data_IF_326790331452
#
_entry.id   IF_326790331452
#
_cell.length_a   1.000
_cell.length_b   1.000
_cell.length_c   1.000
_cell.angle_alpha   90.00
_cell.angle_beta   90.00
_cell.angle_gamma   90.00
#
_symmetry.space_group_name_H-M   'P 1'
#
loop_
_entity.id
_entity.type
_entity.pdbx_description
1 polymer ?
#
# COMPACT_ATOMS: atom_id res chain seq x y z
N UNK A 1 15.94 -5.29 21.00
CA UNK A 1 16.57 -6.68 22.78
C UNK A 1 15.15 -6.44 23.61
N UNK A 2 14.58 -5.29 24.32
CA UNK A 2 14.28 -5.35 25.75
C UNK A 2 12.87 -6.28 25.01
N UNK A 3 12.32 -6.57 24.15
CA UNK A 3 11.12 -7.21 24.23
C UNK A 3 11.08 -8.48 23.84
N UNK A 4 12.21 -9.50 23.51
CA UNK A 4 12.78 -10.25 23.63
C UNK A 4 13.12 -10.87 24.66
N UNK A 5 13.62 -10.34 25.49
CA UNK A 5 13.98 -10.69 27.16
C UNK A 5 12.75 -10.48 27.63
N UNK A 6 11.44 -9.89 27.57
CA UNK A 6 10.01 -10.10 27.94
C UNK A 6 9.77 -11.35 27.73
N UNK A 7 10.00 -11.88 26.21
CA UNK A 7 9.15 -12.90 25.57
C UNK A 7 9.59 -14.33 26.40
N UNK A 8 10.78 -14.05 26.54
CA UNK A 8 11.95 -15.58 27.42
C UNK A 8 11.25 -15.37 28.53
N UNK A 9 10.91 -14.72 29.46
CA UNK A 9 10.51 -13.96 31.04
C UNK A 9 9.23 -15.21 30.86
N UNK A 10 8.29 -14.33 30.14
CA UNK A 10 7.07 -14.67 30.16
C UNK A 10 6.77 -16.54 29.69
N UNK A 11 7.93 -17.16 28.66
CA UNK A 11 8.02 -18.85 28.54
C UNK A 11 8.63 -19.21 29.76
N UNK A 12 9.90 -18.65 30.66
CA UNK A 12 10.09 -19.33 31.90
C UNK A 12 8.95 -19.16 32.61
N UNK A 13 8.28 -18.48 32.74
CA UNK A 13 7.10 -18.51 33.96
C UNK A 13 5.65 -19.30 33.53
N UNK A 14 5.61 -19.17 32.55
CA UNK A 14 4.75 -20.36 32.04
C UNK A 14 5.36 -21.87 31.89
N UNK A 15 6.80 -22.00 32.01
CA UNK A 15 7.09 -23.79 32.22
C UNK A 15 7.17 -24.00 33.77
N UNK A 16 7.25 -22.66 34.35
CA UNK A 16 7.11 -22.96 35.96
C UNK A 16 5.40 -23.10 36.24
N UNK A 17 4.82 -22.95 35.63
CA UNK A 17 3.35 -23.26 35.81
C UNK A 17 2.86 -21.48 36.46
N UNK A 18 3.70 -20.84 35.74
CA UNK A 18 2.95 -19.33 36.67
C UNK A 18 2.41 -18.52 35.12
N UNK A 19 1.69 -17.61 35.75
CA UNK A 19 1.27 -16.49 34.42
C UNK A 19 2.04 -15.55 33.84
N UNK A 20 2.58 -16.11 32.64
CA UNK A 20 2.87 -15.25 31.56
C UNK A 20 2.41 -15.16 30.12
N UNK A 21 2.27 -13.82 29.67
CA UNK A 21 1.89 -13.36 28.27
C UNK A 21 2.89 -12.39 27.67
N UNK A 22 3.46 -12.42 26.73
CA UNK A 22 3.79 -11.83 25.78
C UNK A 22 3.01 -11.25 24.62
N UNK A 23 2.56 -10.56 23.88
CA UNK A 23 1.85 -9.93 22.67
C UNK A 23 2.65 -8.87 22.20
N UNK A 24 3.05 -9.66 20.79
CA UNK A 24 3.89 -8.72 19.81
C UNK A 24 2.27 -8.20 18.72
N UNK A 25 2.41 -7.14 19.28
CA UNK A 25 1.42 -6.31 18.42
C UNK A 25 2.60 -5.50 17.40
N UNK A 26 1.44 -5.75 15.89
CA UNK A 26 1.82 -4.74 15.11
C UNK A 26 1.76 -3.11 15.11
N UNK A 27 1.63 -2.68 13.71
CA UNK A 27 0.94 -1.23 14.09
C UNK A 27 -0.28 -0.89 14.94
N UNK A 28 0.04 -0.38 15.93
CA UNK A 28 -1.56 0.40 16.20
C UNK A 28 -2.12 1.93 16.08
N UNK A 29 -3.19 1.79 15.56
CA UNK A 29 -3.85 2.97 15.01
C UNK A 29 -4.62 4.09 16.24
N UNK A 30 -5.43 4.70 15.75
CA UNK A 30 -6.83 5.52 16.61
C UNK A 30 -5.97 5.99 17.63
N UNK A 31 -4.82 5.44 18.57
CA UNK A 31 -4.52 6.12 19.87
C UNK A 31 -2.82 5.53 20.06
N UNK A 32 -2.34 6.83 20.37
CA UNK A 32 -0.63 6.49 20.97
C UNK A 32 0.57 7.20 20.07
N UNK A 33 1.91 6.71 20.34
CA UNK A 33 3.31 7.23 18.76
C UNK A 33 1.86 7.45 17.91
N UNK A 34 1.98 6.05 17.05
CA UNK A 34 1.61 6.38 16.05
C UNK A 34 0.54 6.91 15.06
N UNK A 35 -0.24 7.49 16.44
CA UNK A 35 -1.49 8.17 15.61
C UNK A 35 -1.04 9.60 16.27
N UNK A 36 -0.11 9.58 17.18
CA UNK A 36 0.56 11.34 17.12
C UNK A 36 1.42 11.62 15.91
N UNK A 37 2.22 10.78 15.23
CA UNK A 37 2.92 10.59 14.25
C UNK A 37 1.88 10.62 12.96
N UNK A 38 0.37 10.63 12.89
CA UNK A 38 -0.46 10.99 11.57
C UNK A 38 -0.36 12.36 11.44
N UNK A 39 -1.43 13.00 13.00
CA UNK A 39 -1.68 14.31 13.65
C UNK A 39 -0.71 15.06 12.67
N UNK A 40 0.37 15.01 13.18
CA UNK A 40 1.37 16.04 12.79
C UNK A 40 1.86 16.35 11.67
N UNK A 41 1.50 15.25 10.63
CA UNK A 41 1.84 14.72 9.24
C UNK A 41 0.47 14.88 8.38
N UNK A 42 -0.59 16.07 8.27
CA UNK A 42 -1.64 16.25 8.01
C UNK A 42 -1.96 16.37 6.33
N UNK A 43 -0.99 15.87 5.61
CA UNK A 43 -0.97 15.56 3.70
C UNK A 43 -1.58 14.98 3.23
N UNK A 44 -2.00 13.60 3.92
CA UNK A 44 -2.40 12.15 3.54
C UNK A 44 -3.11 11.60 4.28
N UNK A 45 -4.72 11.59 4.33
CA UNK A 45 -6.01 10.18 5.08
C UNK A 45 -5.17 8.97 3.51
N UNK A 46 -4.19 8.76 3.72
CA UNK A 46 -3.88 7.55 3.18
C UNK A 46 -3.16 6.54 4.61
N UNK A 47 -4.10 5.48 4.10
CA UNK A 47 -3.53 4.15 5.35
C UNK A 47 -1.83 4.18 6.09
N UNK A 48 -1.62 4.44 7.09
CA UNK A 48 0.31 4.74 7.02
C UNK A 48 0.81 2.77 7.40
N UNK A 49 1.33 2.56 6.32
CA UNK A 49 1.95 1.35 5.85
C UNK A 49 3.39 1.27 6.48
N UNK A 50 3.30 0.66 7.99
CA UNK A 50 4.65 0.75 8.49
C UNK A 50 5.26 -0.80 8.07
N UNK A 51 6.64 -0.71 7.62
CA UNK A 51 7.12 -1.81 7.48
C UNK A 51 6.43 -3.35 6.99
N UNK A 52 5.16 -2.38 5.58
CA UNK A 52 4.59 -3.63 5.19
C UNK A 52 3.17 -4.32 6.10
N UNK A 53 2.72 -3.36 6.78
CA UNK A 53 2.10 -3.52 7.92
C UNK A 53 1.12 -2.76 7.82
N UNK A 54 -0.55 -2.78 7.84
CA UNK A 54 -1.72 -1.40 8.03
C UNK A 54 -2.01 -1.57 9.77
N UNK A 55 -2.26 -0.45 10.28
CA UNK A 55 -2.38 -0.03 11.18
C UNK A 55 -3.85 -1.45 12.01
N UNK A 56 -3.54 -1.25 13.26
CA UNK A 56 -4.60 -1.97 14.10
C UNK A 56 -5.69 -1.13 14.52
N UNK A 57 -6.51 -0.93 14.68
CA UNK A 57 -7.61 -0.29 15.24
C UNK A 57 -7.56 -0.45 16.87
N UNK A 58 -7.41 0.20 17.63
CA UNK A 58 -7.50 -0.12 19.24
C UNK A 58 -9.04 -1.06 19.53
N UNK A 59 -9.96 -0.77 18.86
CA UNK A 59 -10.79 -1.70 18.85
C UNK A 59 -10.32 -3.29 18.72
N UNK A 60 -10.29 -3.61 17.64
CA UNK A 60 -9.57 -4.99 17.33
C UNK A 60 -8.14 -5.44 18.02
N UNK A 61 -7.74 -4.25 18.70
CA UNK A 61 -6.32 -4.63 19.34
C UNK A 61 -7.45 -4.94 20.85
N UNK A 62 -8.21 -4.52 21.11
CA UNK A 62 -9.09 -5.47 22.68
C UNK A 62 -9.83 -6.25 22.26
N UNK A 63 -10.27 -6.35 21.34
CA UNK A 63 -11.11 -8.03 20.94
C UNK A 63 -9.83 -8.77 21.06
N UNK A 64 -9.17 -8.81 20.54
CA UNK A 64 -7.85 -9.96 20.30
C UNK A 64 -7.25 -10.08 21.81
N UNK A 65 -7.71 -9.05 22.58
CA UNK A 65 -6.93 -9.38 24.01
C UNK A 65 -7.48 -9.99 25.17
N UNK A 66 -8.71 -10.09 24.23
CA UNK A 66 -10.11 -11.18 25.24
C UNK A 66 -9.32 -12.89 24.89
N UNK A 67 -9.22 -13.10 23.68
CA UNK A 67 -8.98 -14.31 23.14
C UNK A 67 -7.18 -14.56 23.28
N UNK A 68 -6.77 -13.77 23.58
CA UNK A 68 -4.88 -14.00 23.83
C UNK A 68 -4.77 -14.20 25.68
N UNK A 69 -5.68 -13.66 26.22
CA UNK A 69 -5.99 -13.77 28.07
C UNK A 69 -6.49 -15.29 27.86
N UNK A 70 -6.99 -16.05 27.20
CA UNK A 70 -7.64 -16.99 27.38
C UNK A 70 -6.90 -18.37 26.82
N UNK A 71 -5.87 -18.41 26.30
CA UNK A 71 -5.19 -19.27 25.53
C UNK A 71 -4.09 -19.30 26.79
N UNK A 72 -3.19 -20.49 26.21
CA UNK A 72 -1.98 -21.11 27.07
C UNK A 72 -0.68 -20.93 26.40
N UNK A 73 -0.18 -20.61 25.24
CA UNK A 73 0.88 -19.41 24.52
C UNK A 73 1.20 -18.57 25.40
N UNK A 74 2.78 -18.44 25.48
CA UNK A 74 3.18 -17.61 26.46
C UNK A 74 3.55 -16.59 25.41
N UNK A 75 3.81 -16.60 24.55
CA UNK A 75 4.05 -15.77 23.41
C UNK A 75 3.32 -15.76 21.87
N UNK A 76 2.18 -14.70 21.58
CA UNK A 76 1.35 -14.64 20.56
C UNK A 76 1.73 -13.39 20.02
N UNK A 77 1.09 -13.27 18.64
CA UNK A 77 1.21 -12.07 17.70
C UNK A 77 -0.26 -11.76 17.11
N UNK A 78 -0.49 -10.60 16.94
CA UNK A 78 -1.38 -9.59 16.11
C UNK A 78 -1.07 -8.46 15.42
N UNK A 79 -1.55 -8.57 14.08
CA UNK A 79 -1.07 -7.75 13.12
C UNK A 79 -1.93 -7.98 12.10
N UNK A 80 -1.27 -6.39 11.14
CA UNK A 80 -2.67 -6.59 9.69
C UNK A 80 -1.94 -6.60 8.67
N UNK A 81 -1.31 -7.05 7.91
CA UNK A 81 -0.67 -7.09 6.68
C UNK A 81 -1.00 -6.21 5.70
N UNK A 82 -0.16 -5.18 5.55
CA UNK A 82 -0.65 -4.40 4.26
C UNK A 82 -1.21 -4.86 2.94
N UNK A 83 -2.61 -4.62 2.56
CA UNK A 83 -2.98 -5.49 1.52
C UNK A 83 -2.19 -4.91 0.28
N UNK A 84 -1.06 -5.75 -0.56
CA UNK A 84 -0.37 -5.24 -1.38
C UNK A 84 -1.25 -4.17 -2.39
N UNK A 85 -1.32 -3.36 -2.89
CA UNK A 85 -2.22 -2.88 -4.02
C UNK A 85 -2.18 -3.95 -5.15
N UNK A 86 -3.12 -4.27 -5.54
CA UNK A 86 -3.40 -5.41 -6.60
C UNK A 86 -2.76 -4.36 -7.87
N UNK A 87 -1.89 -5.15 -8.71
CA UNK A 87 -1.42 -3.85 -9.73
C UNK A 87 -2.40 -4.09 -11.01
N UNK A 88 -3.60 -4.56 -10.71
CA UNK A 88 -5.01 -4.90 -11.63
C UNK A 88 -5.61 -3.35 -11.23
N UNK A 89 -5.66 -3.01 -9.94
CA UNK A 89 -6.11 -1.03 -10.04
C UNK A 89 -5.20 -0.38 -10.47
N UNK A 90 -3.99 -0.55 -10.66
CA UNK A 90 -3.14 0.17 -11.32
C UNK A 90 -3.27 0.47 -12.79
N UNK A 91 -3.66 -0.82 -13.05
CA UNK A 91 -3.76 -0.59 -14.77
C UNK A 91 -4.57 0.09 -15.27
N UNK A 92 -6.06 0.09 -14.91
CA UNK A 92 -7.35 1.00 -14.92
C UNK A 92 -6.91 1.94 -14.30
N UNK A 93 -6.36 2.68 -13.69
CA UNK A 93 -5.90 3.90 -13.01
C UNK A 93 -4.88 4.16 -13.82
N UNK A 94 -3.60 3.80 -14.70
CA UNK A 94 -2.75 4.32 -15.46
C UNK A 94 -3.41 4.71 -16.68
N UNK A 95 -4.31 3.76 -17.56
CA UNK A 95 -5.05 4.24 -18.83
C UNK A 95 -5.96 4.71 -18.50
N UNK A 96 -6.45 5.94 -17.47
CA UNK A 96 -7.24 6.66 -16.86
C UNK A 96 -6.78 7.91 -16.33
N UNK A 97 -5.51 7.75 -16.66
CA UNK A 97 -4.50 9.02 -16.41
C UNK A 97 -4.14 9.36 -17.35
N UNK A 98 -3.40 8.42 -18.22
CA UNK A 98 -3.20 9.18 -19.49
C UNK A 98 -4.50 9.53 -20.34
N UNK A 99 -5.40 8.68 -20.31
CA UNK A 99 -6.33 9.63 -20.94
C UNK A 99 -7.16 10.96 -20.15
N UNK A 100 -6.87 10.74 -19.32
CA UNK A 100 -7.42 12.09 -18.87
C UNK A 100 -6.41 13.19 -18.94
N UNK A 101 -5.18 13.21 -19.13
CA UNK A 101 -4.02 14.11 -19.47
C UNK A 101 -4.29 14.20 -21.07
N UNK A 102 -4.73 13.35 -21.82
CA UNK A 102 -5.17 13.36 -23.31
C UNK A 102 -6.83 13.65 -23.37
N UNK A 103 -7.26 14.63 -22.41
CA UNK A 103 -8.57 15.03 -22.42
C UNK A 103 -9.86 13.83 -22.95
N UNK A 104 -10.22 12.18 -22.98
CA UNK A 104 -10.47 11.52 -23.73
C UNK A 104 -11.34 10.84 -22.26
N UNK A 105 -12.79 11.60 -22.85
CA UNK A 105 -13.81 11.11 -22.46
C UNK A 105 -14.35 10.08 -22.19
N UNK A 106 -14.28 9.47 -23.38
CA UNK A 106 -14.79 8.06 -23.76
C UNK A 106 -13.86 7.16 -24.35
N UNK A 107 -13.07 6.09 -23.57
CA UNK A 107 -12.25 5.28 -24.11
C UNK A 107 -13.07 3.85 -25.01
N UNK A 108 -14.20 3.72 -25.15
CA UNK A 108 -14.68 3.09 -26.44
C UNK A 108 -15.01 3.41 -27.58
N UNK A 109 -14.60 5.08 -27.69
CA UNK A 109 -14.44 5.50 -29.44
C UNK A 109 -13.15 5.03 -29.97
N UNK A 110 -12.24 5.32 -28.67
CA UNK A 110 -10.64 5.26 -29.30
C UNK A 110 -9.96 3.77 -29.67
N UNK A 111 -9.20 3.85 -30.51
CA UNK A 111 -8.72 2.78 -30.74
C UNK A 111 -7.52 2.21 -29.66
N UNK A 112 -7.60 1.57 -29.72
CA UNK A 112 -6.57 0.62 -28.33
C UNK A 112 -5.20 0.53 -29.00
N UNK A 113 -5.08 0.48 -30.67
CA UNK A 113 -3.91 0.26 -31.19
C UNK A 113 -3.19 1.45 -31.69
N UNK A 114 -4.00 2.94 -31.52
CA UNK A 114 -3.27 4.34 -31.82
C UNK A 114 -1.96 4.43 -30.82
N UNK A 115 -1.73 5.00 -31.80
CA UNK A 115 -0.41 5.55 -30.84
C UNK A 115 -0.66 6.52 -30.06
N UNK A 116 -0.14 7.14 -28.71
CA UNK A 116 -0.64 8.14 -28.30
C UNK A 116 -0.56 9.64 -28.92
N UNK A 117 0.87 9.85 -30.00
CA UNK A 117 0.96 11.14 -30.34
C UNK A 117 -0.11 10.95 -31.83
N UNK A 118 -0.82 9.62 -32.25
CA UNK A 118 -2.40 9.86 -33.29
C UNK A 118 -3.24 10.46 -32.18
N UNK A 119 -3.64 10.30 -31.37
CA UNK A 119 -4.64 10.79 -30.54
C UNK A 119 -4.30 11.86 -30.04
N UNK A 120 -3.45 12.96 -29.96
CA UNK A 120 -3.19 14.37 -29.62
C UNK A 120 -1.83 14.53 -29.04
N UNK A 121 -1.16 13.43 -28.58
CA UNK A 121 -0.29 13.64 -27.71
C UNK A 121 1.20 14.56 -28.26
N UNK A 122 0.81 16.65 -27.76
CA UNK A 122 1.89 16.93 -28.27
C UNK A 122 3.14 16.78 -27.25
N UNK A 123 4.02 17.94 -27.65
CA UNK A 123 5.58 17.68 -26.37
C UNK A 123 5.24 18.36 -25.46
N UNK A 124 3.93 19.14 -24.99
CA UNK A 124 4.13 19.04 -23.31
C UNK A 124 2.79 17.68 -22.74
N UNK A 125 2.00 17.89 -23.24
CA UNK A 125 1.61 16.47 -22.92
C UNK A 125 2.52 15.05 -22.81
N UNK A 126 3.66 14.84 -23.37
CA UNK A 126 4.64 14.00 -23.47
C UNK A 126 4.94 14.06 -22.43
N UNK A 127 5.47 15.13 -22.03
CA UNK A 127 5.93 15.41 -20.47
C UNK A 127 5.43 15.11 -19.58
N UNK A 128 3.73 15.31 -19.57
CA UNK A 128 2.92 15.51 -18.27
C UNK A 128 2.64 13.79 -18.21
N UNK A 129 2.64 12.70 -19.25
CA UNK A 129 2.66 11.62 -18.96
C UNK A 129 3.57 10.82 -18.87
N UNK A 130 4.99 11.36 -19.07
CA UNK A 130 6.50 10.83 -18.73
C UNK A 130 6.37 10.93 -17.44
N UNK A 131 5.88 12.46 -16.68
CA UNK A 131 6.07 12.89 -15.29
C UNK A 131 5.03 12.14 -14.38
N UNK A 132 3.80 11.78 -14.96
CA UNK A 132 2.65 11.16 -14.18
C UNK A 132 3.31 9.63 -14.24
N UNK A 133 3.52 8.75 -14.91
CA UNK A 133 4.06 7.64 -15.55
C UNK A 133 5.77 7.28 -14.13
N UNK A 134 6.43 8.04 -14.14
CA UNK A 134 7.38 8.10 -13.59
C UNK A 134 6.94 8.10 -11.25
N UNK A 135 5.99 9.17 -11.40
CA UNK A 135 5.84 9.65 -9.91
C UNK A 135 4.57 9.05 -9.71
N UNK A 136 3.71 8.40 -10.38
CA UNK A 136 2.79 7.45 -9.65
C UNK A 136 2.78 6.31 -9.91
N UNK A 137 3.75 5.76 -10.61
CA UNK A 137 3.73 4.14 -11.24
C UNK A 137 4.77 3.37 -11.27
N UNK A 138 5.83 5.03 -11.07
CA UNK A 138 7.58 4.00 -11.06
C UNK A 138 7.98 3.36 -12.45
N UNK A 139 7.31 3.79 -13.14
CA UNK A 139 7.89 3.78 -15.12
C UNK A 139 8.62 5.06 -15.39
N UNK A 140 9.67 4.33 -15.82
CA UNK A 140 10.78 4.87 -16.88
C UNK A 140 10.70 4.75 -17.98
N UNK A 141 10.12 5.70 -19.19
CA UNK A 141 10.15 5.50 -20.62
C UNK A 141 11.24 6.57 -20.90
N UNK A 142 11.61 6.31 -22.56
CA UNK A 142 12.31 7.26 -23.12
C UNK A 142 11.01 8.08 -24.06
N UNK A 143 11.66 9.66 -24.47
CA UNK A 143 10.49 10.28 -25.19
C UNK A 143 10.17 9.48 -26.29
N UNK A 144 11.17 8.62 -27.29
CA UNK A 144 10.51 7.90 -27.87
C UNK A 144 9.88 6.81 -27.72
N UNK A 145 10.13 6.02 -26.83
CA UNK A 145 9.00 4.82 -26.42
C UNK A 145 7.47 5.52 -25.94
N UNK A 146 7.48 6.68 -25.20
CA UNK A 146 6.34 7.65 -24.76
C UNK A 146 5.59 7.98 -26.15
N UNK A 147 6.66 8.29 -27.35
CA UNK A 147 5.82 8.51 -28.84
C UNK A 147 5.05 7.42 -29.12
N UNK A 148 5.39 5.80 -28.77
CA UNK A 148 4.96 5.15 -29.53
C UNK A 148 4.37 4.23 -28.92
N UNK A 149 4.17 4.75 -27.38
CA UNK A 149 2.93 3.92 -26.46
C UNK A 149 1.58 3.71 -26.80
N UNK A 150 1.07 2.74 -26.73
CA UNK A 150 -0.41 2.59 -27.21
C UNK A 150 -1.22 2.18 -26.17
N UNK A 151 -2.65 2.30 -25.77
CA UNK A 151 -3.47 1.82 -24.73
C UNK A 151 -3.53 0.45 -24.79
N UNK A 152 -3.34 -0.09 -25.91
CA UNK A 152 -3.26 -1.88 -25.64
C UNK A 152 -1.37 -2.33 -25.27
N UNK A 153 -0.51 -1.48 -25.64
CA UNK A 153 0.82 -2.03 -24.48
C UNK A 153 0.55 -1.69 -22.82
N UNK A 154 -0.11 -0.10 -22.85
CA UNK A 154 -0.04 0.11 -21.61
C UNK A 154 -1.40 -0.93 -20.89
N UNK A 155 -2.32 -1.54 -21.41
CA UNK A 155 -3.08 -3.06 -20.88
C UNK A 155 -1.75 -4.09 -21.11
N UNK A 156 -1.18 -4.45 -21.59
CA UNK A 156 -0.76 -5.76 -21.99
C UNK A 156 1.03 -5.26 -20.89
N UNK A 157 1.59 -4.68 -20.74
CA UNK A 157 2.87 -4.43 -20.03
C UNK A 157 2.62 -4.70 -18.52
N UNK A 158 2.22 -6.32 -18.47
CA UNK A 158 2.96 -7.01 -17.34
C UNK A 158 4.19 -6.80 -16.39
N UNK A 159 4.49 -5.66 -15.35
CA UNK A 159 5.26 -5.67 -14.67
C UNK A 159 5.11 -6.10 -12.88
#
# INVERSE_FOLDING_TARGET
MANSIMERVCEKRAEEGLPGLAIQWGSVGDVGIVADMQENNKENDKELIIGGMSQQTIFCCLDELDTFLIQSRPVVSSLIVAKKKERSSGFNCLIKTVANILEIKDMKVVSQNSSLAELGMDSMIAVEIKQALEREFDIFLTAQEIRNLTFAKLKMQSF
#
